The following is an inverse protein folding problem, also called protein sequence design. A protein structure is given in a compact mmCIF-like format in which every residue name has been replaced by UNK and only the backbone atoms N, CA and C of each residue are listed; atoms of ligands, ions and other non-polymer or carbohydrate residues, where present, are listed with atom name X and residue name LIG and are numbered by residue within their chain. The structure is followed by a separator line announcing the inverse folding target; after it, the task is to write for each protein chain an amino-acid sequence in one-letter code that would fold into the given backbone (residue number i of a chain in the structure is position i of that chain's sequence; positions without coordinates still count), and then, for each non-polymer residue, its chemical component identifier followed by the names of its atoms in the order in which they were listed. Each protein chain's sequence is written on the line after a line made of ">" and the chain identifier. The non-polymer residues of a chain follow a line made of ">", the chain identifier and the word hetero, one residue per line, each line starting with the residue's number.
data_IF_744936013143
#
_entry.id   IF_744936013143
#
_cell.length_a   1.000
_cell.length_b   1.000
_cell.length_c   1.000
_cell.angle_alpha   90.00
_cell.angle_beta   90.00
_cell.angle_gamma   90.00
#
_symmetry.space_group_name_H-M   'P 1'
#
loop_
_entity.id
_entity.type
_entity.pdbx_description
1 polymer ?
#
# COMPACT_ATOMS: atom_id res chain seq x y z
N UNK A 1 23.24 10.09 17.71
CA UNK A 1 21.59 10.30 17.76
C UNK A 1 21.15 10.79 15.99
N UNK A 2 21.38 10.32 15.17
CA UNK A 2 21.13 10.94 13.65
C UNK A 2 19.94 10.87 13.81
N UNK A 3 18.88 12.09 13.48
CA UNK A 3 17.57 12.16 13.08
C UNK A 3 17.22 11.22 12.00
N UNK A 4 16.25 10.10 12.10
CA UNK A 4 16.00 9.75 11.06
C UNK A 4 15.00 10.71 10.02
N UNK A 5 16.07 10.97 9.12
CA UNK A 5 15.61 12.20 7.95
C UNK A 5 14.06 11.83 7.23
N UNK A 6 12.85 13.01 8.09
CA UNK A 6 11.62 12.68 8.07
C UNK A 6 11.26 11.89 6.43
N UNK A 7 11.93 12.40 5.40
CA UNK A 7 12.00 12.37 4.30
C UNK A 7 12.21 10.84 3.75
N UNK A 8 12.96 10.20 4.27
CA UNK A 8 12.97 8.52 4.04
C UNK A 8 11.57 7.80 3.91
N UNK A 9 10.43 7.99 4.21
CA UNK A 9 9.52 7.63 4.61
C UNK A 9 8.47 7.91 2.97
N UNK A 10 8.54 8.78 2.60
CA UNK A 10 7.95 9.52 1.44
C UNK A 10 9.14 8.65 0.35
N UNK A 11 10.25 8.22 -0.25
CA UNK A 11 10.94 7.86 -1.06
C UNK A 11 10.85 6.52 -1.44
N UNK A 12 10.90 6.62 -2.87
CA UNK A 12 10.13 4.86 -3.83
C UNK A 12 10.93 3.48 -3.56
N UNK A 13 10.18 3.07 -2.60
CA UNK A 13 10.98 1.68 -2.11
C UNK A 13 11.76 0.89 -3.58
N UNK A 14 12.54 -0.42 -3.25
CA UNK A 14 13.02 -0.49 -4.34
C UNK A 14 12.10 -1.67 -4.90
N UNK A 15 11.04 -2.04 -4.44
CA UNK A 15 9.86 -3.03 -4.95
C UNK A 15 9.22 -2.53 -6.05
N UNK A 16 9.08 -3.50 -6.95
CA UNK A 16 8.81 -2.85 -8.15
C UNK A 16 7.75 -4.26 -9.02
N UNK A 17 6.49 -3.57 -9.16
CA UNK A 17 5.39 -4.91 -9.83
C UNK A 17 6.29 -5.43 -10.97
N UNK A 18 6.53 -6.60 -11.40
CA UNK A 18 6.72 -7.24 -12.91
C UNK A 18 5.75 -7.24 -13.74
N UNK A 19 4.42 -7.15 -13.33
CA UNK A 19 3.64 -7.27 -13.99
C UNK A 19 2.48 -5.88 -14.44
N UNK A 20 3.23 -4.85 -13.86
CA UNK A 20 3.21 -3.32 -14.58
C UNK A 20 3.21 -3.49 -16.08
N UNK A 21 2.50 -3.31 -16.74
CA UNK A 21 2.48 -3.04 -18.18
C UNK A 21 2.73 -1.59 -18.79
N UNK A 22 3.97 -1.47 -18.52
CA UNK A 22 4.98 -0.03 -19.29
C UNK A 22 6.08 -0.26 -18.80
N UNK A 23 7.42 1.15 -19.03
CA UNK A 23 8.46 0.41 -18.77
C UNK A 23 8.37 1.04 -17.24
N UNK A 24 10.01 0.58 -16.81
CA UNK A 24 10.76 1.13 -15.22
C UNK A 24 10.61 2.86 -15.09
N UNK A 25 10.91 3.42 -15.84
CA UNK A 25 10.52 4.97 -15.52
C UNK A 25 8.99 5.48 -15.71
N UNK A 26 8.08 4.72 -16.63
CA UNK A 26 6.87 4.46 -16.43
C UNK A 26 6.02 4.55 -14.76
N UNK A 27 6.61 3.56 -14.83
CA UNK A 27 6.16 2.94 -13.27
C UNK A 27 6.68 3.65 -12.14
N UNK A 28 7.70 4.68 -11.87
CA UNK A 28 8.49 5.10 -11.26
C UNK A 28 7.32 6.57 -11.22
N UNK A 29 7.37 7.02 -12.61
CA UNK A 29 6.56 8.35 -12.64
C UNK A 29 4.91 8.02 -11.76
N UNK A 30 4.32 7.36 -11.86
CA UNK A 30 3.27 6.57 -11.50
C UNK A 30 3.20 6.59 -9.80
N UNK A 31 4.42 5.96 -9.33
CA UNK A 31 4.76 5.85 -8.01
C UNK A 31 4.96 7.08 -7.35
N UNK A 32 5.18 8.13 -7.94
CA UNK A 32 5.51 9.71 -7.64
C UNK A 32 4.61 10.17 -7.28
N UNK A 33 3.43 10.06 -8.35
CA UNK A 33 1.97 10.38 -8.18
C UNK A 33 0.52 9.53 -7.83
N UNK A 34 0.76 8.54 -7.20
CA UNK A 34 0.28 7.68 -6.48
C UNK A 34 -0.66 8.03 -5.76
N UNK A 35 -1.75 8.05 -4.70
CA UNK A 35 -2.38 8.35 -3.70
C UNK A 35 -2.39 6.77 -3.15
N UNK A 36 -2.51 5.93 -4.34
CA UNK A 36 -2.52 4.05 -3.49
C UNK A 36 -1.66 3.63 -3.22
N UNK A 37 -0.85 3.17 -1.74
CA UNK A 37 -0.65 2.69 -0.87
C UNK A 37 -1.12 1.17 -0.64
N UNK A 38 0.20 0.16 -0.87
CA UNK A 38 0.60 -1.04 -0.65
C UNK A 38 1.08 -1.25 0.85
N UNK A 39 0.11 -2.13 1.47
CA UNK A 39 0.31 -2.26 3.02
C UNK A 39 0.24 -3.69 3.02
N UNK A 40 1.49 -4.13 3.64
CA UNK A 40 1.65 -5.56 3.84
C UNK A 40 2.05 -6.55 4.92
N UNK A 41 2.48 -7.21 5.08
CA UNK A 41 2.64 -8.07 6.62
C UNK A 41 1.55 -7.96 7.46
N UNK A 42 0.03 -8.07 7.00
CA UNK A 42 -0.86 -7.92 7.83
C UNK A 42 -1.53 -9.03 8.51
N UNK A 43 -1.96 -9.12 9.79
CA UNK A 43 -2.45 -10.12 10.42
C UNK A 43 -3.79 -10.89 8.97
N UNK A 44 -3.52 -12.31 9.53
CA UNK A 44 -4.98 -12.51 8.37
C UNK A 44 -6.18 -12.56 8.74
N UNK A 45 -5.90 -12.28 10.26
CA UNK A 45 -7.23 -11.62 10.72
C UNK A 45 -7.88 -10.27 11.18
N UNK A 46 -6.79 -9.47 10.30
CA UNK A 46 -7.27 -7.94 10.34
C UNK A 46 -8.11 -7.79 8.98
N UNK A 47 -9.24 -7.05 9.90
CA UNK A 47 -10.30 -6.64 9.15
C UNK A 47 -10.23 -4.98 8.35
N UNK A 48 -11.43 -5.30 7.50
CA UNK A 48 -11.28 -4.08 6.37
C UNK A 48 -11.31 -2.46 7.74
N UNK A 49 -12.09 -2.85 8.44
CA UNK A 49 -12.51 -1.74 9.42
C UNK A 49 -11.41 -1.27 10.36
N UNK A 50 -10.45 -2.26 11.01
CA UNK A 50 -9.54 -2.05 11.03
C UNK A 50 -8.21 -0.97 10.45
N UNK A 51 -8.19 -1.45 9.66
CA UNK A 51 -7.36 -0.76 8.33
C UNK A 51 -8.17 0.97 8.33
N UNK A 52 -9.37 0.84 7.91
CA UNK A 52 -10.00 2.68 7.83
C UNK A 52 -10.22 3.04 9.34
N UNK A 53 -10.32 2.48 10.06
CA UNK A 53 -9.86 3.24 11.06
C UNK A 53 -8.91 3.92 11.63
N UNK A 54 -7.63 3.08 11.37
CA UNK A 54 -6.18 3.43 11.41
C UNK A 54 -5.83 4.53 10.48
N UNK A 55 -5.92 4.28 9.08
CA UNK A 55 -5.84 5.39 7.84
C UNK A 55 -6.49 6.34 8.03
N UNK A 56 -7.79 6.21 8.64
CA UNK A 56 -8.52 7.70 8.82
C UNK A 56 -8.11 8.32 9.32
N UNK A 57 -7.15 8.55 9.99
CA UNK A 57 -5.95 9.11 11.22
C UNK A 57 -5.34 10.32 10.26
N UNK A 58 -4.97 9.61 9.06
CA UNK A 58 -3.99 10.50 7.97
C UNK A 58 -4.59 11.20 7.38
N UNK A 59 -6.05 10.96 6.89
CA UNK A 59 -7.17 11.83 5.72
C UNK A 59 -7.81 10.94 5.30
N UNK A 60 -8.91 11.30 4.68
CA UNK A 60 -10.07 10.78 4.22
C UNK A 60 -9.63 9.41 2.98
N UNK A 61 -10.06 8.50 3.54
CA UNK A 61 -9.55 7.21 2.76
C UNK A 61 -11.03 7.17 1.59
N UNK A 62 -10.33 6.90 -0.03
CA UNK A 62 -11.19 6.97 -0.80
C UNK A 62 -11.84 5.65 -0.59
N UNK A 63 -10.79 4.59 -0.60
CA UNK A 63 -10.96 3.16 -1.34
C UNK A 63 -9.88 2.29 -0.21
N UNK A 64 -10.37 1.16 0.35
CA UNK A 64 -9.77 -0.16 0.74
C UNK A 64 -10.11 -1.32 0.00
N UNK A 65 -8.73 -2.18 -0.94
CA UNK A 65 -8.74 -3.11 -1.22
C UNK A 65 -7.95 -4.28 -0.69
N UNK A 66 -8.61 -4.96 -0.01
CA UNK A 66 -8.40 -6.06 0.58
C UNK A 66 -7.64 -7.55 0.17
N UNK A 67 -6.30 -7.62 0.01
CA UNK A 67 -5.56 -8.60 -0.84
C UNK A 67 -6.51 -10.23 -0.19
N UNK A 68 -6.88 -10.83 -1.31
CA UNK A 68 -7.35 -12.45 -1.18
C UNK A 68 -6.64 -13.14 -1.65
N UNK A 69 -7.09 -14.35 -1.02
CA UNK A 69 -6.13 -15.80 -1.65
C UNK A 69 -6.90 -16.33 -3.01
N UNK A 70 -6.25 -16.43 -3.89
CA UNK A 70 -6.77 -16.53 -5.27
C UNK A 70 -8.07 -18.05 -5.65
N UNK A 71 -7.40 -18.80 -4.46
CA UNK A 71 -8.45 -20.11 -4.39
C UNK A 71 -9.21 -19.86 -3.23
N UNK A 72 -8.74 -19.67 -1.50
CA UNK A 72 -9.75 -19.97 -0.84
C UNK A 72 -10.53 -18.52 -0.68
N UNK A 73 -10.71 -17.00 -1.47
CA UNK A 73 -11.14 -15.83 -1.28
C UNK A 73 -10.94 -15.48 -0.18
N UNK A 74 -9.59 -15.92 0.94
CA UNK A 74 -9.88 -15.15 2.00
C UNK A 74 -8.16 -14.20 2.00
N UNK A 75 -8.60 -13.39 3.31
CA UNK A 75 -7.47 -12.66 3.48
C UNK A 75 -6.14 -12.85 3.45
N UNK A 76 -5.23 -12.51 2.83
CA UNK A 76 -3.87 -13.34 2.43
C UNK A 76 -2.70 -11.90 2.98
N UNK A 77 -2.92 -11.26 4.14
CA UNK A 77 -2.46 -10.50 4.54
C UNK A 77 -1.30 -9.48 3.92
N UNK A 78 -2.67 -8.91 2.49
CA UNK A 78 -1.91 -7.05 2.60
C UNK A 78 -3.24 -6.73 1.89
N UNK A 79 -3.30 -5.25 2.16
CA UNK A 79 -4.28 -4.47 1.22
C UNK A 79 -3.72 -3.50 0.42
N UNK A 80 -4.48 -2.66 -0.72
CA UNK A 80 -3.83 -1.50 -0.70
C UNK A 80 -5.00 -0.50 -0.25
N UNK A 81 -4.43 0.98 0.36
CA UNK A 81 -4.89 2.25 0.50
C UNK A 81 -5.13 3.13 -0.55
N UNK A 82 -6.34 3.69 -1.06
CA UNK A 82 -6.27 4.93 -1.50
C UNK A 82 -7.00 5.88 -1.00
N UNK A 83 -5.90 7.08 -0.95
CA UNK A 83 -6.56 8.24 -0.44
C UNK A 83 -7.03 9.14 -1.89
#
# INVERSE_FOLDING_TARGET
>A
LSGLNSDSYCEISQYRDQHFRGSRQLQEKSLKISSTLYVGNLSFYTTEEQIQELFSKCGDVKRIVMGLDKIKKTPCGFCFVEY
#
